data_IF_412466311500
#
_entry.id   IF_412466311500
#
_cell.length_a   1.000
_cell.length_b   1.000
_cell.length_c   1.000
_cell.angle_alpha   90.00
_cell.angle_beta   90.00
_cell.angle_gamma   90.00
#
_symmetry.space_group_name_H-M   'P 1'
#
loop_
_entity.id
_entity.type
_entity.pdbx_description
1 polymer ?
#
# COMPACT_ATOMS: atom_id res chain seq x y z
N UNK A 1 -10.18 -6.71 7.07
CA UNK A 1 -8.93 -6.13 6.61
C UNK A 1 -8.82 -4.89 6.40
N UNK A 2 -9.99 -3.81 5.74
CA UNK A 2 -9.41 -2.62 6.01
C UNK A 2 -9.81 -2.15 7.07
N UNK A 3 -10.60 -2.21 8.58
CA UNK A 3 -10.20 -1.91 9.19
C UNK A 3 -8.96 -2.12 10.17
N UNK A 4 -7.84 -2.76 9.43
CA UNK A 4 -6.68 -2.92 10.05
C UNK A 4 -6.00 -1.66 9.72
N UNK A 5 -5.64 -1.48 8.77
CA UNK A 5 -5.18 -0.45 7.99
C UNK A 5 -5.61 1.30 8.38
N UNK A 6 -6.90 1.25 8.95
CA UNK A 6 -7.26 2.45 9.58
C UNK A 6 -6.69 2.51 10.98
N UNK A 7 -6.60 1.62 11.75
CA UNK A 7 -6.42 1.27 12.81
C UNK A 7 -5.17 1.46 13.63
N UNK A 8 -4.68 0.65 12.48
CA UNK A 8 -2.72 0.54 12.42
C UNK A 8 -2.50 2.94 12.43
N UNK A 9 -3.12 3.20 11.37
CA UNK A 9 -2.22 4.31 10.69
C UNK A 9 -3.12 5.68 12.23
N UNK A 10 -3.67 5.54 12.64
CA UNK A 10 -4.52 6.24 14.00
C UNK A 10 -3.78 5.64 15.30
N UNK A 11 -3.03 4.42 15.10
CA UNK A 11 -2.85 4.20 16.64
C UNK A 11 -1.00 4.60 16.29
N UNK A 12 -0.79 4.51 15.02
CA UNK A 12 0.94 4.63 14.58
C UNK A 12 1.49 6.08 14.65
N UNK A 13 0.95 6.89 14.39
CA UNK A 13 0.95 8.23 15.16
C UNK A 13 1.08 8.72 16.60
N UNK A 14 0.24 8.04 17.15
CA UNK A 14 0.10 8.14 18.65
C UNK A 14 1.53 7.66 19.30
N UNK A 15 1.17 5.79 19.13
CA UNK A 15 2.17 5.36 19.57
C UNK A 15 3.63 4.77 18.57
N UNK A 16 4.29 3.91 18.56
CA UNK A 16 5.67 2.99 18.44
C UNK A 16 4.98 2.03 17.17
N UNK A 17 5.46 1.71 16.06
CA UNK A 17 4.89 0.93 15.02
C UNK A 17 5.20 -0.23 16.15
N UNK A 18 3.71 -1.12 15.80
CA UNK A 18 3.74 -2.22 16.01
C UNK A 18 2.91 -3.20 15.11
N UNK A 19 3.10 -4.82 15.26
CA UNK A 19 2.65 -5.34 14.02
C UNK A 19 2.22 -6.92 15.29
N UNK A 20 0.86 -6.73 16.05
CA UNK A 20 0.31 -7.47 16.84
C UNK A 20 -0.46 -8.69 15.94
N UNK A 21 -0.50 -8.54 14.32
CA UNK A 21 -1.23 -9.49 14.23
C UNK A 21 -0.27 -11.01 13.92
N UNK A 22 -1.06 -11.88 13.41
CA UNK A 22 -0.50 -13.05 12.63
C UNK A 22 -0.91 -13.91 11.71
N UNK A 23 -0.31 -14.36 10.62
CA UNK A 23 -1.26 -15.33 9.75
C UNK A 23 -1.29 -14.05 8.59
N UNK A 24 -2.23 -13.81 7.94
CA UNK A 24 -2.19 -12.96 6.57
C UNK A 24 -2.75 -11.75 6.87
N UNK A 25 -3.33 -11.25 8.11
CA UNK A 25 -3.04 -10.34 8.73
C UNK A 25 -1.96 -9.55 9.15
N UNK A 26 -1.05 -10.17 9.47
CA UNK A 26 0.73 -9.74 9.41
C UNK A 26 1.09 -8.94 8.08
N UNK A 27 1.10 -10.15 7.12
CA UNK A 27 1.51 -9.72 6.26
C UNK A 27 1.11 -8.25 5.36
N UNK A 28 -0.16 -7.77 5.84
CA UNK A 28 -1.15 -6.73 5.12
C UNK A 28 -0.96 -5.67 6.31
N UNK A 29 -0.60 -5.73 7.79
CA UNK A 29 0.19 -5.04 8.66
C UNK A 29 1.36 -4.41 8.44
N UNK A 30 1.97 -5.44 7.70
CA UNK A 30 3.23 -4.76 7.36
C UNK A 30 3.98 -4.57 6.19
N UNK A 31 2.48 -4.57 5.14
CA UNK A 31 2.82 -4.07 4.13
C UNK A 31 2.05 -2.36 4.17
N UNK A 32 1.37 -2.29 4.93
CA UNK A 32 0.60 -1.32 5.36
C UNK A 32 1.76 -0.40 6.29
N UNK A 33 2.68 -0.91 7.00
CA UNK A 33 3.63 -0.30 7.44
C UNK A 33 5.21 0.18 6.81
N UNK A 34 4.82 -0.54 5.42
CA UNK A 34 5.99 0.26 4.65
C UNK A 34 5.31 1.70 3.79
N UNK A 35 3.89 1.29 3.34
CA UNK A 35 3.41 2.34 3.19
C UNK A 35 3.37 3.62 4.10
N UNK A 36 3.38 3.67 5.37
CA UNK A 36 2.97 4.78 6.83
C UNK A 36 4.50 4.89 6.48
N UNK A 37 5.53 4.56 6.30
CA UNK A 37 6.67 4.75 6.67
C UNK A 37 7.43 5.91 5.46
N UNK A 38 6.97 5.15 4.42
CA UNK A 38 7.16 6.15 2.58
C UNK A 38 6.01 7.33 2.99
N UNK A 39 5.11 7.40 2.96
CA UNK A 39 4.46 8.52 3.57
C UNK A 39 4.76 9.74 3.88
N UNK A 40 5.64 9.33 5.20
CA UNK A 40 6.43 10.29 5.87
C UNK A 40 7.45 10.75 5.49
N UNK A 41 8.38 9.96 4.74
CA UNK A 41 9.70 10.16 3.99
C UNK A 41 9.41 11.17 2.85
N UNK A 42 8.04 10.93 2.03
CA UNK A 42 7.99 11.60 0.86
C UNK A 42 7.48 13.07 1.72
N UNK A 43 7.07 12.96 2.47
CA UNK A 43 6.66 14.77 3.60
C UNK A 43 8.03 14.85 3.53
N UNK A 44 8.89 14.29 4.27
CA UNK A 44 10.24 15.62 4.81
C UNK A 44 10.71 15.26 3.39
N UNK A 45 10.41 14.72 2.32
CA UNK A 45 11.04 15.07 0.78
C UNK A 45 10.32 16.42 0.30
N UNK A 46 9.22 16.98 0.72
CA UNK A 46 8.43 17.93 0.41
C UNK A 46 9.09 19.18 1.56
N UNK A 47 9.40 19.05 2.45
CA UNK A 47 10.01 20.19 2.98
C UNK A 47 10.61 21.15 2.42
N UNK A 48 10.56 22.89 2.55
CA UNK A 48 11.14 23.34 1.78
C UNK A 48 12.24 23.93 3.00
N UNK A 49 12.18 23.44 3.73
CA UNK A 49 13.86 23.99 4.81
C UNK A 49 14.59 22.15 4.47
N UNK A 50 14.48 21.14 3.68
CA UNK A 50 15.45 20.12 4.16
C UNK A 50 16.66 20.78 3.12
N UNK A 51 17.69 20.25 3.62
CA UNK A 51 18.96 20.19 3.04
C UNK A 51 18.94 19.42 1.88
N UNK A 52 20.16 19.83 0.95
CA UNK A 52 20.40 18.59 -0.14
C UNK A 52 21.14 17.00 0.28
N UNK A 53 21.70 17.44 1.56
CA UNK A 53 21.99 16.19 1.91
C UNK A 53 21.20 15.20 2.46
N UNK A 54 19.90 15.79 3.04
CA UNK A 54 18.92 15.23 3.60
C UNK A 54 18.04 14.76 2.76
N UNK A 55 17.80 15.73 1.48
CA UNK A 55 17.04 15.08 0.46
C UNK A 55 17.64 13.39 -0.17
N UNK A 56 18.82 13.58 -0.22
CA UNK A 56 19.81 12.37 -1.34
C UNK A 56 19.05 11.48 0.46
N UNK A 57 19.90 11.42 1.53
CA UNK A 57 19.14 10.33 2.21
C UNK A 57 17.69 10.02 2.39
N UNK A 58 17.09 10.72 2.38
CA UNK A 58 15.71 10.64 2.12
C UNK A 58 15.07 9.95 0.84
N UNK A 59 15.82 10.34 -0.38
CA UNK A 59 15.44 9.69 -1.42
C UNK A 59 15.80 8.37 -1.49
N UNK A 60 17.42 7.55 -0.91
CA UNK A 60 17.10 6.47 -0.77
C UNK A 60 16.23 6.11 0.39
N UNK A 61 15.94 5.96 1.57
CA UNK A 61 15.00 5.70 2.12
C UNK A 61 14.05 5.24 1.05
N UNK A 62 13.02 6.43 0.30
CA UNK A 62 11.85 5.76 -0.12
C UNK A 62 12.48 5.34 -1.33
N UNK A 63 12.98 5.09 -1.76
CA UNK A 63 13.89 3.62 -2.70
C UNK A 63 13.63 2.63 -1.92
N UNK A 64 13.92 2.18 -0.98
CA UNK A 64 14.51 0.74 -0.07
C UNK A 64 12.80 0.90 0.29
N UNK A 65 11.79 1.50 0.83
CA UNK A 65 10.40 0.94 1.07
C UNK A 65 9.86 1.23 0.50
N UNK A 66 9.86 2.05 -1.48
CA UNK A 66 9.41 1.45 -2.17
C UNK A 66 9.19 0.26 -2.80
N UNK A 67 10.37 -0.52 -2.76
CA UNK A 67 10.96 -2.19 -3.03
C UNK A 67 10.09 -2.86 -1.98
N UNK A 68 10.32 -2.64 -0.61
CA UNK A 68 9.64 -3.72 0.40
C UNK A 68 8.62 -3.77 0.64
N UNK A 69 7.71 -2.23 0.25
CA UNK A 69 5.94 -2.37 -0.19
C UNK A 69 5.81 -3.06 -1.42
N UNK A 70 6.44 -3.21 -2.66
CA UNK A 70 6.27 -3.87 -3.48
C UNK A 70 6.44 -4.96 -3.07
N UNK A 71 7.25 -5.55 -2.30
CA UNK A 71 7.74 -7.14 -2.71
C UNK A 71 6.62 -8.06 -1.03
N UNK A 72 6.05 -6.66 -0.52
CA UNK A 72 5.15 -7.34 0.66
C UNK A 72 3.83 -7.60 -0.78
N UNK A 73 3.81 -6.94 -1.22
CA UNK A 73 2.10 -7.37 -2.10
C UNK A 73 2.55 -7.93 -3.00
N UNK A 74 3.67 -8.55 -3.45
CA UNK A 74 3.81 -9.94 -3.83
C UNK A 74 3.35 -11.16 -3.14
N UNK A 75 4.11 -10.94 -1.68
CA UNK A 75 3.84 -11.77 -0.19
C UNK A 75 2.64 -11.90 -0.41
N UNK A 76 1.54 -11.01 -0.23
CA UNK A 76 -0.05 -11.31 -0.38
C UNK A 76 -0.43 -12.28 -1.17
N UNK A 77 0.29 -12.12 -2.52
CA UNK A 77 -0.31 -12.76 -3.59
C UNK A 77 -0.21 -13.78 -3.22
N UNK A 78 1.30 -14.22 -2.87
CA UNK A 78 1.75 -15.64 -2.56
C UNK A 78 0.85 -16.41 -1.70
N UNK A 79 0.88 -15.17 -0.53
CA UNK A 79 -0.07 -16.15 0.75
C UNK A 79 -1.16 -16.47 -0.01
N UNK A 80 -1.88 -15.72 -0.86
CA UNK A 80 -3.42 -15.95 -1.63
C UNK A 80 -3.51 -17.60 -2.16
N UNK A 81 -2.42 -17.61 -2.99
CA UNK A 81 -2.06 -18.68 -3.89
C UNK A 81 -2.01 -19.89 -2.79
N UNK A 82 -1.30 -19.92 -1.46
CA UNK A 82 -1.42 -21.13 -0.77
C UNK A 82 -2.74 -21.07 0.04
N UNK A 83 -3.89 -19.92 0.13
CA UNK A 83 -4.73 -20.02 0.55
C UNK A 83 -5.62 -21.03 -0.30
N UNK A 84 -5.54 -20.26 -1.60
CA UNK A 84 -6.89 -21.04 -2.62
C UNK A 84 -6.32 -22.55 -2.53
N UNK A 85 -5.03 -23.02 -2.63
CA UNK A 85 -4.67 -24.60 -2.60
C UNK A 85 -5.18 -25.08 -1.34
N UNK A 86 -4.94 -24.56 0.37
CA UNK A 86 -5.39 -24.89 0.84
C UNK A 86 -6.85 -25.38 1.06
N UNK A 87 -7.27 -24.57 0.36
CA UNK A 87 -9.08 -24.52 0.41
C UNK A 87 -9.90 -25.74 -0.86
N UNK A 88 -8.38 -26.17 -1.64
CA UNK A 88 -9.03 -27.16 -2.33
C UNK A 88 -9.32 -26.71 -3.83
N UNK A 89 -9.30 -25.32 -4.08
CA UNK A 89 -9.70 -24.38 -4.97
C UNK A 89 -8.81 -25.34 -6.17
N UNK A 90 -9.57 -26.18 -7.60
CA UNK A 90 -8.64 -26.53 -8.43
C UNK A 90 -7.84 -25.49 -9.54
N UNK A 91 -7.84 -26.54 -10.71
CA UNK A 91 -7.19 -25.75 -11.85
C UNK A 91 -8.17 -24.35 -12.47
N UNK A 92 -7.56 -23.52 -12.22
CA UNK A 92 -8.55 -22.28 -12.32
C UNK A 92 -7.59 -21.72 -13.94
N UNK A 93 -7.00 -22.06 -14.62
CA UNK A 93 -6.08 -21.30 -15.45
C UNK A 93 -6.98 -21.14 -17.28
N UNK A 94 -8.18 -21.49 -17.40
CA UNK A 94 -8.94 -21.04 -18.21
C UNK A 94 -10.20 -20.09 -17.64
N UNK A 95 -9.52 -19.87 -16.43
CA UNK A 95 -11.11 -18.40 -15.67
C UNK A 95 -10.83 -16.91 -16.03
N UNK A 96 -11.25 -16.26 -16.29
CA UNK A 96 -11.16 -14.82 -16.52
C UNK A 96 -10.28 -14.52 -15.40
N UNK A 97 -9.56 -13.53 -15.82
CA UNK A 97 -8.67 -12.83 -14.55
C UNK A 97 -9.13 -11.42 -14.61
N UNK A 98 -8.97 -10.61 -13.08
CA UNK A 98 -9.01 -9.11 -13.05
C UNK A 98 -7.77 -8.47 -13.64
N UNK A 99 -7.87 -7.17 -13.57
CA UNK A 99 -7.12 -5.93 -14.19
C UNK A 99 -5.56 -5.87 -13.11
N UNK A 100 -6.09 -6.21 -11.79
CA UNK A 100 -5.11 -6.27 -10.64
C UNK A 100 -5.07 -7.03 -9.64
N UNK A 101 -4.01 -7.40 -8.87
CA UNK A 101 -4.19 -8.35 -8.00
C UNK A 101 -4.89 -7.97 -7.24
N UNK A 102 -5.28 -9.31 -5.95
CA UNK A 102 -5.67 -8.92 -4.50
C UNK A 102 -4.50 -8.04 -3.58
N UNK A 103 -3.25 -8.33 -3.65
CA UNK A 103 -2.20 -7.56 -3.21
C UNK A 103 -2.28 -6.24 -3.74
N UNK A 104 -2.26 -6.27 -4.71
CA UNK A 104 -2.14 -4.74 -5.24
C UNK A 104 -3.48 -3.88 -4.85
N UNK A 105 -4.77 -4.32 -4.48
CA UNK A 105 -5.69 -3.71 -4.60
C UNK A 105 -6.03 -3.47 -2.77
N UNK A 106 -5.23 -4.28 -2.26
CA UNK A 106 -4.72 -4.06 -0.86
C UNK A 106 -3.86 -3.15 -0.40
N UNK A 107 -2.84 -3.10 -1.21
CA UNK A 107 -2.14 -1.74 -0.85
C UNK A 107 -2.84 -0.31 -1.42
N UNK A 108 -3.53 -0.24 -2.35
CA UNK A 108 -4.57 0.57 -2.53
C UNK A 108 -5.26 1.20 -1.56
N UNK A 109 -5.87 0.22 -0.81
CA UNK A 109 -6.30 0.64 0.95
C UNK A 109 -5.62 0.91 1.50
N UNK A 110 -4.16 0.34 1.27
CA UNK A 110 -3.51 1.14 2.64
C UNK A 110 -3.32 2.41 2.62
N UNK A 111 -3.09 2.50 1.49
CA UNK A 111 -2.99 4.14 0.77
C UNK A 111 -4.15 5.33 0.97
N UNK A 112 -5.37 4.53 1.22
CA UNK A 112 -6.79 5.55 0.80
C UNK A 112 -6.74 5.19 2.34
N UNK A 113 -6.31 4.52 3.26
CA UNK A 113 -6.56 4.56 5.10
C UNK A 113 -5.54 5.78 5.19
N UNK A 114 -4.38 5.88 4.77
CA UNK A 114 -3.45 7.26 5.17
C UNK A 114 -4.19 8.16 4.29
N UNK A 115 -4.25 8.45 3.62
CA UNK A 115 -5.29 9.60 2.86
C UNK A 115 -6.26 10.29 3.79
N UNK A 116 -6.89 9.09 3.90
CA UNK A 116 -8.39 9.32 4.92
C UNK A 116 -7.83 10.21 5.88
N UNK A 117 -6.92 9.70 7.10
CA UNK A 117 -6.41 9.67 8.06
C UNK A 117 -5.67 11.48 8.42
N UNK A 118 -5.04 11.75 7.17
CA UNK A 118 -3.99 12.70 7.01
C UNK A 118 -5.05 14.09 6.44
N UNK A 119 -6.18 13.68 5.64
CA UNK A 119 -7.09 14.67 5.38
C UNK A 119 -7.85 14.93 6.53
N UNK A 120 -8.63 14.31 7.75
CA UNK A 120 -9.00 14.57 8.82
C UNK A 120 -8.27 15.37 9.50
N UNK A 121 -6.73 15.33 9.87
CA UNK A 121 -5.97 16.04 10.21
C UNK A 121 -6.15 17.51 9.81
N UNK A 122 -6.13 18.00 8.41
CA UNK A 122 -6.47 18.82 7.58
C UNK A 122 -7.46 19.77 7.58
N UNK A 123 -8.63 19.01 7.97
CA UNK A 123 -9.61 19.53 8.26
C UNK A 123 -10.00 20.07 9.57
N UNK A 124 -9.04 19.48 10.61
CA UNK A 124 -9.30 19.42 12.07
C UNK A 124 -8.31 20.50 12.74
N UNK A 125 -7.50 20.93 11.96
CA UNK A 125 -6.39 21.85 12.10
C UNK A 125 -7.08 23.53 12.90
N UNK A 126 -6.39 23.80 13.83
CA UNK A 126 -7.33 25.01 14.03
C UNK A 126 -7.29 26.58 13.49
N UNK A 127 -6.08 26.57 12.15
CA UNK A 127 -6.14 27.52 11.33
C UNK A 127 -6.65 27.38 10.19
N UNK A 128 -7.28 26.12 10.10
CA UNK A 128 -8.03 26.14 8.79
C UNK A 128 -9.34 26.96 8.84
N UNK A 129 -9.34 27.74 7.48
CA UNK A 129 -10.93 28.40 7.35
C UNK A 129 -11.67 27.50 6.97
N UNK A 130 -13.38 28.18 6.86
CA UNK A 130 -14.16 27.44 6.50
C UNK A 130 -14.11 27.09 5.41
N UNK A 131 -13.73 27.72 4.13
CA UNK A 131 -13.73 27.54 2.49
C UNK A 131 -12.46 25.93 2.41
N UNK A 132 -12.03 26.29 3.31
CA UNK A 132 -10.34 24.89 3.90
C UNK A 132 -11.63 23.51 4.07
N UNK A 133 -11.91 24.03 5.39
CA UNK A 133 -13.03 22.91 5.67
C UNK A 133 -13.58 21.91 4.71
N UNK A 134 -14.47 22.84 3.70
CA UNK A 134 -15.84 22.55 3.42
C UNK A 134 -15.04 21.66 1.81
N UNK A 135 -13.87 22.06 1.64
CA UNK A 135 -13.20 21.82 0.46
C UNK A 135 -12.26 20.20 0.61
N UNK A 136 -11.83 20.43 2.29
CA UNK A 136 -11.23 18.86 2.74
C UNK A 136 -12.27 17.94 2.87
N UNK A 137 -13.22 18.18 3.38
CA UNK A 137 -14.63 17.13 3.57
C UNK A 137 -15.30 16.87 2.23
N UNK A 138 -15.22 17.55 0.97
CA UNK A 138 -15.40 16.83 -0.13
C UNK A 138 -14.46 15.75 -0.80
N UNK A 139 -13.42 15.90 -0.40
CA UNK A 139 -12.64 15.29 -0.74
C UNK A 139 -12.48 13.88 0.46
N UNK A 140 -12.38 13.84 1.68
CA UNK A 140 -12.99 13.28 2.89
C UNK A 140 -14.27 12.49 2.02
N UNK A 141 -15.54 12.69 1.62
CA UNK A 141 -16.85 12.13 1.46
C UNK A 141 -16.29 11.59 -0.10
N UNK A 142 -15.32 11.95 -0.49
CA UNK A 142 -15.10 11.26 -1.68
C UNK A 142 -14.12 9.88 -2.35
N UNK A 143 -13.15 10.41 -0.91
CA UNK A 143 -12.00 8.82 -0.08
C UNK A 143 -12.80 8.14 0.00
N UNK A 144 -14.12 8.27 1.10
CA UNK A 144 -15.02 7.14 1.57
C UNK A 144 -15.37 6.70 0.79
N UNK A 145 -15.93 7.00 -0.45
CA UNK A 145 -16.78 6.18 -1.38
C UNK A 145 -15.70 5.34 -2.18
N UNK A 146 -14.17 5.97 -2.46
CA UNK A 146 -13.84 5.52 -3.10
C UNK A 146 -13.01 3.91 -2.51
N UNK A 147 -13.16 4.14 -1.04
CA UNK A 147 -12.48 3.01 0.05
C UNK A 147 -13.39 1.80 -0.22
N UNK A 148 -15.00 2.29 0.20
CA UNK A 148 -16.13 1.31 0.03
C UNK A 148 -15.95 0.73 -1.33
N UNK A 149 -15.99 1.20 -2.34
CA UNK A 149 -16.14 0.85 -3.77
C UNK A 149 -14.10 -0.59 -3.78
N UNK A 150 -13.64 0.21 -3.22
CA UNK A 150 -12.54 -0.87 -3.76
C UNK A 150 -12.54 -1.78 -2.90
N UNK A 151 -13.00 -1.97 -1.42
CA UNK A 151 -13.34 -3.01 -0.29
C UNK A 151 -14.03 -3.87 -1.17
N UNK A 152 -15.57 -3.47 -1.34
CA UNK A 152 -16.68 -4.46 -1.66
C UNK A 152 -15.98 -5.02 -2.97
N UNK A 153 -15.03 -4.13 -4.15
CA UNK A 153 -14.70 -5.00 -5.48
C UNK A 153 -14.03 -6.22 -5.08
N UNK A 154 -12.93 -5.58 -3.87
CA UNK A 154 -11.60 -6.94 -3.41
C UNK A 154 -12.50 -7.88 -2.79
N UNK A 155 -13.17 -7.83 -1.62
CA UNK A 155 -14.23 -8.81 -1.11
C UNK A 155 -15.06 -9.45 -2.20
N UNK A 156 -15.77 -9.14 -3.59
CA UNK A 156 -15.99 -9.81 -4.56
C UNK A 156 -15.39 -10.58 -5.63
N UNK A 157 -13.89 -9.84 -5.58
CA UNK A 157 -12.79 -10.70 -6.24
C UNK A 157 -12.53 -11.84 -5.16
N UNK A 158 -12.37 -11.45 -4.49
CA UNK A 158 -11.64 -12.55 -2.74
C UNK A 158 -12.52 -14.14 -3.27
N UNK A 159 -14.06 -13.93 -3.24
CA UNK A 159 -15.35 -14.56 -3.11
C UNK A 159 -15.52 -15.27 -4.36
N UNK A 160 -15.07 -14.98 -5.32
CA UNK A 160 -15.11 -15.32 -6.62
C UNK A 160 -13.79 -16.53 -7.12
N UNK A 161 -12.56 -16.07 -6.46
CA UNK A 161 -10.76 -16.65 -6.34
C UNK A 161 -11.80 -17.68 -5.33
N UNK A 162 -12.09 -18.19 -4.43
CA UNK A 162 -12.25 -19.04 -3.48
C UNK A 162 -13.46 -20.24 -3.80
N UNK A 163 -14.16 -19.54 -4.56
CA UNK A 163 -15.60 -20.07 -5.50
C UNK A 163 -14.87 -21.01 -6.97
N UNK A 164 -13.56 -20.84 -7.15
CA UNK A 164 -13.56 -21.42 -8.20
C UNK A 164 -14.08 -20.46 -9.61
N UNK A 165 -14.49 -19.22 -9.80
CA UNK A 165 -14.71 -18.17 -10.70
C UNK A 165 -14.06 -17.34 -11.52
N UNK A 166 -12.81 -17.35 -10.68
CA UNK A 166 -11.41 -16.33 -11.60
C UNK A 166 -10.67 -16.86 -11.21
N UNK A 167 -9.23 -16.68 -12.05
CA UNK A 167 -8.13 -16.96 -12.02
C UNK A 167 -7.40 -15.83 -11.35
N UNK A 168 -6.58 -16.78 -9.96
CA UNK A 168 -5.79 -15.83 -8.92
C UNK A 168 -4.25 -15.37 -10.27
N UNK A 169 -3.53 -14.61 -10.10
CA UNK A 169 -2.46 -14.48 -10.58
C UNK A 169 -1.29 -13.20 -9.33
N UNK A 170 -0.01 -14.01 -9.68
CA UNK A 170 0.99 -13.11 -9.14
C UNK A 170 1.86 -12.64 -10.09
N UNK A 171 2.30 -11.28 -9.56
CA UNK A 171 2.99 -10.64 -10.82
C UNK A 171 4.22 -9.91 -10.59
N UNK A 172 5.71 -10.87 -11.22
CA UNK A 172 6.52 -9.87 -10.35
C UNK A 172 6.93 -8.89 -10.62
N UNK A 173 7.62 -7.68 -9.67
CA UNK A 173 8.31 -6.90 -10.19
C UNK A 173 9.18 -6.94 -11.07
N UNK A 174 9.22 -5.99 -11.75
CA UNK A 174 10.62 -5.84 -13.32
C UNK A 174 11.37 -4.60 -13.44
N UNK A 175 11.78 -4.04 -11.93
CA UNK A 175 12.28 -2.79 -11.99
C UNK A 175 13.80 -3.07 -12.25
N UNK A 176 14.10 -2.66 -13.39
CA UNK A 176 15.05 -2.66 -14.33
C UNK A 176 16.55 -2.02 -13.34
N UNK A 177 16.28 -0.41 -12.81
CA UNK A 177 17.27 0.41 -12.44
C UNK A 177 17.55 0.13 -11.07
N UNK A 178 17.25 -0.91 -10.07
CA UNK A 178 17.49 -1.94 -9.06
C UNK A 178 18.72 -2.82 -9.20
N UNK A 179 18.16 -3.24 -10.25
CA UNK A 179 19.74 -4.36 -10.84
C UNK A 179 20.57 -3.62 -10.68
N UNK A 180 22.00 -4.08 -10.15
CA UNK A 180 23.39 -3.73 -10.17
C UNK A 180 23.82 -3.91 -11.40
N UNK A 181 23.14 -5.21 -12.50
CA UNK A 181 23.50 -5.28 -13.47
C UNK A 181 23.08 -4.93 -14.98
N UNK A 182 21.97 -4.41 -14.29
CA UNK A 182 21.25 -3.47 -15.96
C UNK A 182 21.17 -2.01 -15.36
N UNK A 183 21.64 -1.39 -14.15
CA UNK A 183 21.37 0.07 -13.87
C UNK A 183 23.23 0.62 -14.46
N UNK A 184 23.09 1.75 -15.61
CA UNK A 184 24.33 1.95 -16.25
C UNK A 184 25.08 2.54 -15.17
N UNK A 185 24.52 3.46 -14.40
CA UNK A 185 25.02 4.40 -13.55
C UNK A 185 25.83 3.26 -12.21
N UNK A 186 25.28 2.36 -11.93
CA UNK A 186 26.14 1.23 -11.23
C UNK A 186 27.28 0.50 -11.70
N UNK A 187 26.78 0.11 -12.87
CA UNK A 187 27.90 -0.94 -13.48
C UNK A 187 28.89 -0.03 -14.51
N UNK A 188 28.83 0.98 -15.01
CA UNK A 188 29.81 1.60 -14.96
C UNK A 188 30.75 2.62 -14.13
N UNK A 189 30.37 2.76 -13.07
CA UNK A 189 30.93 3.51 -11.99
C UNK A 189 31.83 2.19 -11.13
N UNK A 190 31.63 0.87 -11.38
CA UNK A 190 32.56 -0.05 -11.19
C UNK A 190 33.62 -0.57 -12.20
N UNK A 191 33.70 -0.28 -13.48
CA UNK A 191 34.89 -0.22 -14.16
C UNK A 191 35.64 0.90 -14.63
#
# INVERSE_FOLDING_TARGET
MTQLQIDCVEKWHNEPISNPYSGFEELVCRQHEFNYRLWHEEDIARSPEATDERIAGVKRSIDKLNQARNDMIEKIDDAITELLAAAGVGDTSALPINTETSGSAIDRLSIMSLRLYHYAEQRDREDATDEHRQKVDQRVALCQVQHADLSNSLQTLLDDLFAGRKQHKTYRQMKMYNDPSLNPEIYRAKG
#
